data_IF_141311744119
#
_entry.id   IF_141311744119
#
_cell.length_a   1.000
_cell.length_b   1.000
_cell.length_c   1.000
_cell.angle_alpha   90.00
_cell.angle_beta   90.00
_cell.angle_gamma   90.00
#
_symmetry.space_group_name_H-M   'P 1'
#
loop_
_entity.id
_entity.type
_entity.pdbx_description
1 polymer ?
#
# COMPACT_ATOMS: atom_id res chain seq x y z
N UNK A 1 24.87 53.06 13.02
CA UNK A 1 23.69 52.71 11.43
C UNK A 1 22.89 52.10 11.89
N UNK A 2 21.33 51.75 11.71
CA UNK A 2 20.51 50.50 12.20
C UNK A 2 20.01 50.65 10.29
N UNK A 3 20.13 49.31 9.81
CA UNK A 3 19.63 48.97 8.68
C UNK A 3 18.22 49.01 8.17
N UNK A 4 17.77 49.57 7.45
CA UNK A 4 16.41 49.78 6.96
C UNK A 4 15.48 48.48 6.25
N UNK A 5 14.49 48.07 6.33
CA UNK A 5 14.03 46.67 6.13
C UNK A 5 13.49 47.03 4.59
N UNK A 6 14.53 45.92 3.99
CA UNK A 6 14.15 45.64 2.52
C UNK A 6 13.11 44.74 2.54
N UNK A 7 11.79 44.84 1.94
CA UNK A 7 10.65 44.09 1.57
C UNK A 7 11.05 43.71 -0.11
N UNK A 8 11.06 42.23 -0.14
CA UNK A 8 11.26 42.01 -1.20
C UNK A 8 9.65 40.99 -2.16
N UNK A 9 9.19 41.47 -3.07
CA UNK A 9 7.77 40.85 -3.61
C UNK A 9 8.02 39.41 -4.24
N UNK A 10 8.10 38.51 -3.95
CA UNK A 10 8.33 36.97 -4.83
C UNK A 10 7.01 36.79 -5.22
N UNK A 11 7.09 36.65 -6.82
CA UNK A 11 5.69 36.26 -7.23
C UNK A 11 6.02 35.30 -8.29
N UNK A 12 5.74 33.86 -7.88
CA UNK A 12 5.71 32.74 -8.36
C UNK A 12 5.02 32.19 -9.16
N UNK A 13 5.03 32.34 -10.83
CA UNK A 13 3.88 31.49 -11.67
C UNK A 13 4.14 30.23 -11.44
N UNK A 14 3.46 29.91 -10.52
CA UNK A 14 3.39 28.12 -10.13
C UNK A 14 2.02 27.65 -11.01
N UNK A 15 2.60 27.13 -12.31
CA UNK A 15 1.80 25.51 -13.06
C UNK A 15 1.81 24.35 -11.95
N UNK A 16 0.64 24.60 -11.39
CA UNK A 16 -0.24 23.12 -10.64
C UNK A 16 -0.32 22.09 -11.96
N UNK A 17 0.73 21.76 -11.79
CA UNK A 17 0.47 20.37 -12.97
C UNK A 17 -0.44 19.52 -11.90
N UNK A 18 -1.23 18.40 -12.67
CA UNK A 18 -1.98 17.38 -12.25
C UNK A 18 -1.34 16.09 -11.39
N UNK A 19 -1.80 15.88 -10.74
CA UNK A 19 -0.26 14.76 -10.34
C UNK A 19 -0.64 13.79 -10.58
N UNK A 20 0.30 12.71 -11.32
CA UNK A 20 -0.03 11.24 -11.72
C UNK A 20 -0.23 10.30 -10.70
N UNK A 21 -0.59 9.71 -10.70
CA UNK A 21 -0.95 7.93 -9.87
C UNK A 21 -0.16 7.10 -10.09
N UNK A 22 0.54 6.36 -9.80
CA UNK A 22 1.09 5.16 -9.98
C UNK A 22 0.81 3.87 -8.98
N UNK A 23 0.35 2.51 -9.43
CA UNK A 23 0.27 1.55 -8.68
C UNK A 23 1.18 0.64 -9.23
N UNK A 24 1.87 -0.14 -8.58
CA UNK A 24 2.11 -1.53 -8.34
C UNK A 24 1.13 -2.46 -7.70
N UNK A 25 0.22 -3.32 -8.30
CA UNK A 25 -0.75 -4.22 -7.79
C UNK A 25 0.10 -5.91 -7.73
N UNK A 26 0.13 -6.64 -6.90
CA UNK A 26 0.29 -7.71 -7.14
C UNK A 26 -0.58 -8.99 -5.88
N UNK A 27 -0.94 -9.88 -7.05
CA UNK A 27 -1.56 -11.47 -6.45
C UNK A 27 -1.02 -12.47 -6.74
N UNK A 28 -0.53 -13.23 -5.52
CA UNK A 28 0.16 -14.46 -5.93
C UNK A 28 -0.79 -15.48 -5.21
N UNK A 29 -1.51 -16.53 -6.32
CA UNK A 29 -2.08 -17.90 -5.97
C UNK A 29 -1.11 -18.84 -6.12
N UNK A 30 -0.24 -18.88 -6.97
CA UNK A 30 0.64 -19.73 -7.42
C UNK A 30 2.35 -19.72 -7.05
N UNK A 31 2.75 -20.84 -6.43
CA UNK A 31 3.64 -21.09 -6.15
C UNK A 31 4.78 -21.92 -6.54
N UNK A 32 5.73 -22.54 -6.80
CA UNK A 32 7.22 -23.11 -6.71
C UNK A 32 6.66 -24.36 -5.81
N UNK A 33 5.99 -24.25 -4.25
CA UNK A 33 5.57 -25.28 -3.48
C UNK A 33 4.37 -25.00 -3.31
N UNK A 34 3.57 -26.18 -4.18
CA UNK A 34 1.96 -26.43 -4.14
C UNK A 34 1.76 -26.00 -3.26
N UNK A 35 1.55 -26.70 -1.78
CA UNK A 35 1.49 -26.55 -0.02
C UNK A 35 1.08 -25.37 0.00
N UNK A 36 1.30 -24.05 -0.84
CA UNK A 36 1.43 -22.57 -0.89
C UNK A 36 0.51 -21.87 -1.36
N UNK A 37 -0.86 -23.06 -2.11
CA UNK A 37 -1.40 -22.01 -3.37
C UNK A 37 -2.51 -21.30 -2.53
N UNK A 38 -2.47 -20.26 -3.05
CA UNK A 38 -4.03 -19.55 -2.74
C UNK A 38 -5.17 -19.28 -3.23
N UNK A 39 -6.57 -19.13 -3.23
CA UNK A 39 -7.76 -19.13 -4.04
C UNK A 39 -7.86 -17.35 -4.48
N UNK A 40 -7.92 -16.48 -3.78
CA UNK A 40 -8.21 -15.25 -3.67
C UNK A 40 -7.29 -14.52 -4.20
N UNK A 41 -5.86 -14.35 -4.18
CA UNK A 41 -5.24 -13.29 -3.89
C UNK A 41 -4.96 -12.59 -5.19
N UNK A 42 -5.00 -13.29 -6.40
CA UNK A 42 -5.34 -12.87 -7.97
C UNK A 42 -6.22 -12.37 -8.32
N UNK A 43 -7.80 -12.89 -7.92
CA UNK A 43 -8.56 -11.58 -7.60
C UNK A 43 -9.29 -11.09 -7.26
N UNK A 44 -8.40 -10.77 -5.71
CA UNK A 44 -8.52 -9.69 -5.04
C UNK A 44 -7.41 -8.44 -5.70
N UNK A 45 -6.02 -8.69 -6.26
CA UNK A 45 -5.43 -7.91 -6.97
C UNK A 45 -6.15 -7.41 -8.42
N UNK A 46 -6.25 -8.41 -9.00
CA UNK A 46 -7.61 -7.51 -10.26
C UNK A 46 -8.62 -6.51 -9.50
N UNK A 47 -9.43 -6.75 -8.63
CA UNK A 47 -10.49 -5.70 -8.19
C UNK A 47 -10.28 -4.85 -7.63
N UNK A 48 -8.89 -4.92 -6.67
CA UNK A 48 -8.37 -3.49 -6.37
C UNK A 48 -7.97 -2.68 -7.67
N UNK A 49 -7.33 -3.41 -8.23
CA UNK A 49 -6.41 -2.99 -9.57
C UNK A 49 -7.54 -2.15 -10.42
N UNK A 50 -8.56 -2.68 -10.71
CA UNK A 50 -9.55 -2.48 -11.90
C UNK A 50 -10.32 -0.83 -11.33
N UNK A 51 -10.88 -1.53 -9.82
CA UNK A 51 -11.37 -0.22 -8.66
C UNK A 51 -10.53 0.87 -8.71
N UNK A 52 -9.74 1.11 -7.94
CA UNK A 52 -8.41 2.57 -8.05
C UNK A 52 -8.40 2.61 -9.33
N UNK A 53 -8.35 2.06 -10.44
CA UNK A 53 -8.45 2.95 -11.96
C UNK A 53 -9.08 3.59 -12.01
N UNK A 54 -10.65 3.07 -11.76
CA UNK A 54 -11.62 3.84 -12.46
C UNK A 54 -12.06 4.96 -11.57
N UNK A 55 -11.67 5.01 -10.14
CA UNK A 55 -12.21 6.16 -9.39
C UNK A 55 -10.48 7.19 -9.33
N UNK A 56 -9.71 6.89 -9.49
CA UNK A 56 -8.49 8.11 -9.82
C UNK A 56 -8.62 8.30 -10.80
N UNK A 57 -8.70 7.78 -12.30
CA UNK A 57 -8.93 8.56 -13.40
C UNK A 57 -9.35 10.56 -13.37
N UNK A 58 -10.69 10.69 -12.53
CA UNK A 58 -11.33 11.82 -12.69
C UNK A 58 -10.14 12.84 -12.13
N UNK A 59 -9.23 12.67 -11.19
CA UNK A 59 -8.62 13.09 -10.02
C UNK A 59 -6.83 13.45 -10.57
N UNK A 60 -6.29 12.25 -11.12
CA UNK A 60 -5.04 12.29 -12.10
C UNK A 60 -4.97 12.88 -12.96
N UNK A 61 -3.90 13.26 -13.72
CA UNK A 61 -3.41 13.27 -14.61
C UNK A 61 -3.29 12.25 -15.67
N UNK A 62 -2.65 11.44 -14.73
CA UNK A 62 -2.09 10.14 -15.22
C UNK A 62 -2.23 8.86 -14.33
N UNK A 63 -3.27 7.69 -14.72
CA UNK A 63 -3.52 6.98 -13.56
C UNK A 63 -2.55 5.03 -15.08
N UNK A 64 -1.72 4.30 -13.60
CA UNK A 64 -0.99 3.43 -14.50
C UNK A 64 -0.65 2.27 -13.44
N UNK A 65 -1.06 1.64 -13.32
CA UNK A 65 -1.49 0.00 -13.07
C UNK A 65 -0.62 -0.59 -13.21
N UNK A 66 0.82 -1.23 -12.44
CA UNK A 66 1.34 -2.59 -13.29
C UNK A 66 0.66 -3.65 -11.89
N UNK A 67 0.15 -4.27 -13.07
CA UNK A 67 -0.67 -5.71 -11.94
C UNK A 67 0.24 -6.75 -12.31
N UNK A 68 0.54 -7.40 -11.26
CA UNK A 68 1.61 -8.86 -11.67
C UNK A 68 0.64 -10.09 -11.16
N UNK A 69 0.23 -10.95 -11.54
CA UNK A 69 -0.18 -11.77 -11.07
C UNK A 69 -0.12 -12.87 -11.78
N UNK A 70 0.59 -13.65 -12.37
CA UNK A 70 1.19 -15.12 -13.17
C UNK A 70 1.93 -15.28 -11.86
N UNK A 71 2.67 -16.45 -12.32
CA UNK A 71 3.85 -17.24 -11.23
C UNK A 71 4.96 -16.46 -11.91
N UNK A 72 5.10 -16.35 -13.54
CA UNK A 72 6.42 -15.77 -13.53
C UNK A 72 6.93 -14.34 -13.31
N UNK A 73 5.83 -13.88 -13.24
CA UNK A 73 5.86 -12.10 -13.04
C UNK A 73 5.95 -11.66 -11.31
N UNK A 74 5.19 -12.95 -10.66
CA UNK A 74 5.13 -12.32 -8.64
C UNK A 74 6.87 -13.09 -8.55
N UNK A 75 7.73 -13.56 -8.86
CA UNK A 75 9.15 -13.82 -8.82
C UNK A 75 9.53 -12.87 -7.81
N UNK A 76 10.67 -13.09 -6.81
CA UNK A 76 11.16 -12.12 -6.05
C UNK A 76 11.42 -11.01 -6.90
N UNK A 77 12.99 -11.84 -7.80
CA UNK A 77 13.27 -11.12 -8.81
C UNK A 77 12.61 -9.59 -9.40
N UNK A 78 11.22 -10.18 -10.10
CA UNK A 78 10.98 -9.22 -11.32
C UNK A 78 10.02 -7.99 -10.29
N UNK A 79 9.21 -8.71 -9.27
CA UNK A 79 8.87 -7.76 -8.18
C UNK A 79 10.03 -6.82 -7.84
N UNK A 80 10.94 -6.93 -7.20
CA UNK A 80 12.37 -6.03 -7.18
C UNK A 80 12.47 -5.45 -8.38
N UNK A 81 12.53 -5.42 -9.22
CA UNK A 81 12.75 -4.81 -10.87
C UNK A 81 11.64 -3.84 -10.96
N UNK A 82 10.48 -4.36 -11.19
CA UNK A 82 9.37 -3.71 -10.79
C UNK A 82 9.41 -2.63 -10.61
N UNK A 83 9.71 -2.65 -8.92
CA UNK A 83 9.40 -1.43 -7.61
C UNK A 83 10.78 -0.11 -8.15
N UNK A 84 11.73 -1.04 -8.50
CA UNK A 84 12.54 -0.84 -8.66
C UNK A 84 12.72 0.63 -10.26
N UNK A 85 11.57 0.57 -10.57
CA UNK A 85 11.29 1.00 -11.85
C UNK A 85 10.29 2.62 -11.85
N UNK A 86 10.08 3.04 -10.10
CA UNK A 86 9.29 3.90 -9.64
C UNK A 86 10.24 4.56 -9.12
N UNK A 87 11.90 4.76 -9.22
CA UNK A 87 13.00 5.26 -8.33
C UNK A 87 13.33 7.21 -9.13
N UNK A 88 12.27 6.89 -9.94
CA UNK A 88 12.63 8.41 -10.78
C UNK A 88 10.69 9.21 -10.92
N UNK A 89 9.97 8.63 -10.11
CA UNK A 89 8.77 9.23 -9.68
C UNK A 89 8.66 10.83 -9.42
N UNK A 90 7.92 11.66 -9.62
CA UNK A 90 8.04 12.94 -9.07
C UNK A 90 7.58 12.96 -7.76
N UNK A 91 7.97 14.09 -7.14
CA UNK A 91 7.40 14.05 -5.45
C UNK A 91 6.37 14.17 -5.19
N UNK A 92 5.30 15.01 -6.15
CA UNK A 92 3.72 15.31 -6.17
C UNK A 92 2.60 14.21 -6.81
N UNK A 93 3.32 13.04 -7.87
CA UNK A 93 2.21 12.07 -8.10
C UNK A 93 2.38 11.05 -6.49
N UNK A 94 1.10 10.32 -6.72
CA UNK A 94 0.52 9.11 -5.88
C UNK A 94 1.21 7.86 -6.52
N UNK A 95 1.99 7.17 -4.91
CA UNK A 95 2.60 6.04 -5.65
C UNK A 95 1.50 5.10 -4.34
N UNK A 96 1.17 3.89 -5.21
CA UNK A 96 0.83 2.77 -4.28
C UNK A 96 0.86 1.62 -4.81
N UNK A 97 1.08 0.84 -3.56
CA UNK A 97 1.63 -0.50 -3.52
C UNK A 97 0.48 -1.62 -2.49
N UNK A 98 -0.25 -2.29 -3.27
CA UNK A 98 -1.29 -3.62 -3.14
C UNK A 98 -0.43 -5.03 -3.05
N UNK A 99 -0.21 -5.75 -1.95
CA UNK A 99 0.09 -6.61 -2.61
C UNK A 99 -0.84 -7.79 -1.84
N UNK A 100 -1.50 -8.79 -2.61
CA UNK A 100 -2.14 -10.06 -1.59
C UNK A 100 -1.18 -11.52 -2.10
N UNK A 101 -1.02 -12.35 -1.05
CA UNK A 101 -0.26 -13.45 -1.05
C UNK A 101 0.29 -13.87 0.68
N UNK A 102 0.79 -14.96 0.96
CA UNK A 102 1.25 -15.38 1.98
C UNK A 102 2.48 -14.20 2.38
N UNK A 103 2.06 -14.32 4.07
CA UNK A 103 3.70 -13.25 4.92
C UNK A 103 3.95 -13.95 5.90
N UNK A 104 5.11 -14.55 6.05
CA UNK A 104 5.61 -15.25 7.65
C UNK A 104 6.37 -14.35 8.42
N UNK A 105 6.66 -14.49 9.57
CA UNK A 105 7.90 -14.25 10.21
C UNK A 105 8.90 -15.12 10.55
N UNK A 106 9.92 -14.46 10.03
CA UNK A 106 11.03 -16.06 10.45
C UNK A 106 12.17 -15.63 11.28
N UNK A 107 13.01 -15.76 12.51
CA UNK A 107 14.10 -15.10 13.14
C UNK A 107 13.71 -13.87 13.41
N UNK A 108 12.47 -13.36 13.46
CA UNK A 108 12.10 -11.66 13.69
C UNK A 108 11.75 -10.57 12.45
N UNK A 109 12.14 -11.19 11.75
CA UNK A 109 11.94 -10.29 9.97
C UNK A 109 10.95 -11.07 9.49
N UNK A 110 9.79 -10.11 8.94
CA UNK A 110 9.25 -10.15 7.76
C UNK A 110 9.19 -11.02 6.81
N UNK A 111 8.43 -11.42 5.88
CA UNK A 111 9.05 -12.12 4.56
C UNK A 111 7.68 -12.26 3.77
N UNK A 112 7.73 -11.37 3.05
CA UNK A 112 6.51 -11.73 1.64
C UNK A 112 7.00 -13.09 1.46
N UNK A 113 6.14 -14.30 0.99
CA UNK A 113 6.42 -15.01 -0.28
C UNK A 113 5.98 -14.71 -1.29
N UNK A 114 6.93 -15.06 -2.12
CA UNK A 114 6.85 -15.05 -3.62
C UNK A 114 6.87 -16.07 -4.45
N UNK A 115 6.67 -15.90 -5.46
CA UNK A 115 5.82 -17.46 -6.14
C UNK A 115 6.97 -18.66 -6.43
N UNK A 116 8.08 -17.88 -6.12
CA UNK A 116 9.39 -18.71 -6.71
C UNK A 116 9.94 -19.41 -5.27
N UNK A 117 9.53 -19.43 -3.93
CA UNK A 117 9.83 -19.72 -3.14
C UNK A 117 9.28 -21.37 -3.01
N UNK A 118 10.51 -22.17 -2.96
CA UNK A 118 10.12 -23.54 -3.18
C UNK A 118 10.20 -24.26 -1.42
N UNK A 119 10.54 -23.87 -0.91
CA UNK A 119 10.20 -24.22 0.82
C UNK A 119 10.00 -22.66 1.86
N UNK A 120 9.70 -23.01 2.76
CA UNK A 120 9.91 -21.99 4.14
C UNK A 120 10.68 -22.28 4.92
N UNK A 121 11.72 -23.00 4.81
CA UNK A 121 12.85 -22.74 5.72
C UNK A 121 13.38 -21.48 5.24
N UNK A 122 14.18 -21.07 6.74
CA UNK A 122 14.98 -19.81 6.40
C UNK A 122 15.78 -19.27 5.39
N UNK A 123 16.70 -19.99 5.28
CA UNK A 123 17.65 -20.08 4.13
C UNK A 123 16.66 -19.71 2.39
N UNK A 124 15.98 -20.30 2.15
CA UNK A 124 15.11 -20.73 1.31
C UNK A 124 14.02 -19.03 1.41
N UNK A 125 13.83 -18.29 2.33
CA UNK A 125 13.20 -17.70 2.97
C UNK A 125 14.00 -15.82 2.22
N UNK A 126 15.19 -16.20 3.04
CA UNK A 126 15.97 -15.46 2.57
C UNK A 126 16.84 -15.63 1.14
N UNK A 127 17.03 -16.76 0.55
CA UNK A 127 17.10 -16.46 -0.99
C UNK A 127 15.60 -16.27 -2.15
N UNK A 128 14.43 -16.97 -2.18
CA UNK A 128 13.58 -16.84 -2.72
C UNK A 128 12.39 -15.49 -2.59
N UNK A 129 12.44 -15.30 -1.35
CA UNK A 129 11.24 -14.57 -0.52
C UNK A 129 11.72 -13.02 -0.72
N UNK A 130 10.74 -12.00 -0.28
CA UNK A 130 11.37 -10.52 -0.57
C UNK A 130 11.27 -9.87 1.15
N UNK A 131 12.47 -9.66 1.48
CA UNK A 131 12.28 -9.27 2.82
C UNK A 131 12.11 -8.57 3.52
N UNK A 132 11.25 -7.84 4.94
CA UNK A 132 11.07 -7.21 5.65
C UNK A 132 11.82 -5.96 5.23
N UNK A 133 13.40 -5.99 4.86
CA UNK A 133 14.80 -4.82 4.45
C UNK A 133 14.40 -4.56 3.18
N UNK A 134 14.53 -5.63 2.18
CA UNK A 134 14.41 -5.60 0.93
C UNK A 134 12.90 -4.66 0.45
N UNK A 135 11.57 -4.96 0.57
CA UNK A 135 10.72 -4.32 0.67
C UNK A 135 10.45 -2.45 1.71
N UNK A 136 11.47 -2.48 2.47
CA UNK A 136 11.41 -1.10 3.43
C UNK A 136 12.19 -0.55 2.51
N UNK A 137 13.10 -0.40 1.82
CA UNK A 137 14.15 -0.37 0.63
C UNK A 137 13.71 0.36 -0.48
N UNK A 138 12.83 -0.74 -1.21
CA UNK A 138 12.11 0.07 -2.03
C UNK A 138 11.03 0.65 -2.58
N UNK A 139 10.46 0.41 -1.33
CA UNK A 139 8.96 1.33 -1.15
C UNK A 139 9.65 2.69 -0.45
N UNK A 140 10.40 2.47 0.42
CA UNK A 140 11.47 3.79 0.88
C UNK A 140 12.35 4.42 0.05
N UNK A 141 12.34 4.17 -0.97
CA UNK A 141 13.25 4.56 -2.48
C UNK A 141 11.91 5.36 -3.14
N UNK A 142 10.75 5.51 -3.31
CA UNK A 142 9.85 5.63 -4.34
C UNK A 142 10.20 7.41 -4.17
N UNK A 143 10.30 8.35 -4.74
CA UNK A 143 10.21 9.86 -4.22
C UNK A 143 8.88 10.16 -3.97
N UNK A 144 7.77 10.07 -4.28
CA UNK A 144 6.50 10.90 -4.28
C UNK A 144 6.49 11.20 -2.65
N UNK A 145 5.98 12.02 -2.39
CA UNK A 145 4.79 12.35 -0.74
C UNK A 145 4.21 12.03 -0.38
N UNK A 146 3.49 11.14 -1.65
CA UNK A 146 1.71 10.60 -1.20
C UNK A 146 1.91 9.00 -1.49
N UNK A 147 2.16 7.91 -0.51
CA UNK A 147 2.04 6.81 -0.12
C UNK A 147 0.61 6.27 0.28
N UNK A 148 0.32 5.14 -0.45
CA UNK A 148 -0.89 4.29 0.10
C UNK A 148 -0.32 2.69 -0.36
N UNK A 149 -0.28 2.36 1.05
CA UNK A 149 0.20 1.14 1.03
C UNK A 149 -1.26 0.15 1.62
N UNK A 150 -1.28 -0.82 1.13
CA UNK A 150 -2.03 -2.12 1.48
C UNK A 150 -1.06 -3.73 1.37
N UNK A 151 -0.97 -4.31 2.33
CA UNK A 151 -0.92 -5.30 2.41
C UNK A 151 -1.52 -6.36 3.16
N UNK A 152 -2.08 -6.82 2.38
CA UNK A 152 -2.96 -8.71 2.48
C UNK A 152 -2.60 -10.04 2.52
N UNK A 153 -1.41 -9.55 3.77
CA UNK A 153 -0.57 -11.12 4.48
C UNK A 153 -1.03 -11.41 5.63
N UNK A 154 -0.44 -13.01 6.52
CA UNK A 154 -0.22 -12.88 7.17
C UNK A 154 0.75 -12.15 8.20
N UNK A 155 0.62 -11.46 9.26
CA UNK A 155 1.92 -10.70 9.61
C UNK A 155 1.94 -9.35 9.15
N UNK A 156 1.13 -8.80 8.11
CA UNK A 156 1.49 -7.32 7.44
C UNK A 156 1.81 -6.73 8.41
N UNK A 157 1.18 -6.36 9.82
CA UNK A 157 1.56 -5.27 10.60
C UNK A 157 3.04 -5.04 10.89
N UNK A 158 4.03 -6.40 10.93
CA UNK A 158 5.42 -6.25 10.81
C UNK A 158 5.73 -5.21 9.73
N UNK A 159 5.79 -5.72 8.93
CA UNK A 159 6.25 -4.77 7.33
C UNK A 159 5.71 -3.16 7.69
N UNK A 160 4.60 -3.07 8.38
CA UNK A 160 3.56 -2.38 7.70
C UNK A 160 4.45 -0.62 9.13
N UNK A 161 4.91 -1.56 10.23
CA UNK A 161 5.59 -0.74 11.36
C UNK A 161 6.97 -0.87 10.78
N UNK A 162 7.70 -1.75 10.00
CA UNK A 162 8.90 -1.30 9.09
C UNK A 162 8.79 -0.19 8.15
N UNK A 163 8.06 0.11 7.57
CA UNK A 163 7.58 1.03 6.42
C UNK A 163 7.55 2.33 7.09
N UNK A 164 6.60 2.60 8.27
CA UNK A 164 6.06 3.43 8.62
C UNK A 164 7.42 4.60 9.13
N UNK A 165 7.95 2.95 9.81
CA UNK A 165 9.39 4.19 10.68
C UNK A 165 10.73 4.42 8.83
N UNK A 166 10.39 3.57 8.31
CA UNK A 166 11.04 4.33 7.40
C UNK A 166 10.67 5.29 6.66
N UNK A 167 9.33 6.06 6.04
CA UNK A 167 9.04 6.72 5.97
C UNK A 167 9.09 7.40 6.78
N UNK A 168 9.35 7.80 8.18
CA UNK A 168 9.71 8.58 9.24
C UNK A 168 11.09 9.03 9.26
N UNK A 169 12.24 8.07 8.57
CA UNK A 169 13.53 8.24 9.05
C UNK A 169 14.17 8.92 7.92
N UNK A 170 13.15 9.00 6.59
CA UNK A 170 13.31 8.96 5.29
C UNK A 170 14.52 10.71 5.04
N UNK A 171 15.55 10.91 5.21
CA UNK A 171 15.91 11.99 4.67
C UNK A 171 16.51 13.43 6.10
N UNK A 172 16.71 12.18 7.15
CA UNK A 172 16.93 13.01 8.63
C UNK A 172 18.19 13.23 8.67
N UNK A 173 18.54 14.18 7.49
CA UNK A 173 19.67 15.01 7.88
C UNK A 173 19.87 16.61 8.52
N UNK A 174 18.52 16.81 9.03
CA UNK A 174 18.34 18.53 9.78
C UNK A 174 16.83 18.06 10.51
N UNK A 175 16.78 18.22 11.19
CA UNK A 175 15.70 17.95 12.33
C UNK A 175 14.61 19.14 12.10
N UNK A 176 14.87 20.07 11.78
CA UNK A 176 13.76 20.78 11.43
C UNK A 176 13.25 21.45 10.46
N UNK A 177 13.76 21.23 9.40
CA UNK A 177 12.93 20.89 7.82
C UNK A 177 12.40 19.88 7.64
N UNK A 178 12.63 18.65 8.78
CA UNK A 178 11.90 17.33 8.52
C UNK A 178 10.76 17.67 9.64
N UNK A 179 10.98 18.07 10.45
CA UNK A 179 9.25 18.57 10.81
C UNK A 179 8.48 19.03 10.12
N UNK A 180 8.81 19.86 9.20
CA UNK A 180 7.70 20.64 8.33
C UNK A 180 6.99 20.00 6.81
N UNK A 181 8.19 19.07 6.19
CA UNK A 181 8.31 18.41 5.23
C UNK A 181 7.23 16.85 5.90
N UNK A 182 7.67 16.98 7.14
CA UNK A 182 6.97 15.29 7.60
C UNK A 182 5.19 15.90 7.80
N UNK A 183 4.96 16.68 7.42
CA UNK A 183 3.47 17.57 7.60
C UNK A 183 3.16 17.43 6.32
N UNK A 184 3.85 17.38 5.22
CA UNK A 184 3.45 17.48 4.07
C UNK A 184 3.78 16.47 3.25
N UNK A 185 4.45 15.12 3.89
CA UNK A 185 4.72 14.13 3.49
C UNK A 185 3.03 13.42 3.76
N UNK A 186 2.54 12.46 3.19
CA UNK A 186 1.33 11.80 3.79
C UNK A 186 1.63 10.14 3.18
N UNK A 187 1.77 9.36 3.70
CA UNK A 187 1.65 8.13 3.74
C UNK A 187 0.34 7.31 4.49
N UNK A 188 -0.05 5.97 4.12
CA UNK A 188 -1.31 5.55 5.15
C UNK A 188 -0.85 4.24 4.21
N UNK A 189 -0.71 3.16 5.53
CA UNK A 189 -0.22 1.95 5.60
C UNK A 189 -1.47 1.29 5.88
N UNK A 190 -2.43 0.29 5.32
CA UNK A 190 -3.58 -0.50 6.08
C UNK A 190 -2.97 -2.36 5.66
N UNK A 191 -2.89 -2.83 6.71
CA UNK A 191 -2.33 -3.70 6.95
C UNK A 191 -3.63 -4.74 6.68
N UNK A 192 -3.78 -6.16 6.28
CA UNK A 192 -4.73 -7.06 6.92
C UNK A 192 -3.82 -7.97 8.24
N UNK A 193 -4.51 -8.72 8.69
CA UNK A 193 -4.73 -9.79 9.68
C UNK A 193 -4.78 -10.75 9.15
N UNK A 194 -5.16 -11.23 7.97
CA UNK A 194 -5.41 -12.88 7.38
C UNK A 194 -5.15 -14.07 7.98
N UNK A 195 -5.68 -14.29 8.58
CA UNK A 195 -5.28 -15.70 9.40
C UNK A 195 -5.30 -16.77 7.75
N UNK A 196 -4.51 -18.31 7.67
CA UNK A 196 -4.67 -18.94 6.71
C UNK A 196 -5.79 -19.42 6.57
N UNK A 197 -7.01 -20.07 7.04
CA UNK A 197 -8.31 -20.15 6.90
C UNK A 197 -9.02 -18.90 6.65
N UNK A 198 -9.22 -18.10 6.72
CA UNK A 198 -9.92 -16.99 6.43
C UNK A 198 -9.50 -16.77 4.72
N UNK A 199 -8.66 -16.83 4.46
CA UNK A 199 -7.51 -17.00 2.98
C UNK A 199 -8.32 -17.85 2.16
N UNK A 200 -8.14 -19.07 2.80
CA UNK A 200 -9.07 -20.12 2.18
C UNK A 200 -10.79 -20.18 2.05
N UNK A 201 -11.47 -19.39 2.98
CA UNK A 201 -13.09 -19.42 2.97
C UNK A 201 -13.06 -18.39 2.04
N UNK A 202 -12.79 -17.22 2.06
CA UNK A 202 -12.96 -16.07 1.17
C UNK A 202 -14.05 -15.11 1.50
N UNK A 203 -14.77 -14.27 0.92
CA UNK A 203 -15.90 -13.55 0.76
C UNK A 203 -16.26 -13.01 -0.04
N UNK A 204 -17.49 -13.78 -1.53
CA UNK A 204 -18.21 -12.95 -2.30
C UNK A 204 -17.05 -13.13 -3.42
N UNK A 205 -16.35 -14.80 -3.62
CA UNK A 205 -14.80 -14.66 -4.27
C UNK A 205 -13.83 -13.92 -4.60
N UNK A 206 -13.32 -13.49 -3.09
CA UNK A 206 -12.63 -12.44 -2.54
C UNK A 206 -11.94 -12.54 -1.44
N UNK A 207 -10.81 -12.22 -0.81
CA UNK A 207 -10.40 -12.07 0.72
C UNK A 207 -11.26 -11.17 1.20
N UNK A 208 -11.55 -11.14 2.23
CA UNK A 208 -12.72 -10.39 2.91
C UNK A 208 -12.52 -8.85 3.38
N UNK A 209 -10.50 -8.63 3.57
CA UNK A 209 -10.36 -7.77 3.41
C UNK A 209 -10.23 -6.59 2.52
N UNK A 210 -9.83 -7.34 1.35
CA UNK A 210 -10.16 -6.92 0.48
C UNK A 210 -11.01 -6.31 -0.65
N UNK A 211 -11.91 -7.21 -0.11
CA UNK A 211 -13.39 -6.70 -0.47
C UNK A 211 -14.43 -5.87 0.29
N UNK A 212 -14.11 -5.56 1.48
CA UNK A 212 -14.34 -4.35 2.06
C UNK A 212 -13.73 -3.38 1.82
N UNK A 213 -12.42 -3.40 1.92
CA UNK A 213 -11.23 -2.12 0.97
C UNK A 213 -11.81 -1.49 0.10
N UNK A 214 -12.44 -2.38 -1.26
CA UNK A 214 -12.78 -2.01 -2.65
C UNK A 214 -14.40 -1.66 -2.39
N UNK A 215 -14.72 -1.95 -1.43
CA UNK A 215 -16.46 -1.40 -1.17
C UNK A 215 -16.30 -0.23 -0.69
N UNK A 216 -15.31 0.32 0.68
CA UNK A 216 -15.13 1.61 0.53
C UNK A 216 -14.65 2.22 -0.43
N UNK A 217 -13.51 1.91 -0.96
CA UNK A 217 -12.70 2.96 -2.45
C UNK A 217 -14.12 3.19 -3.57
N UNK A 218 -14.88 2.67 -3.40
CA UNK A 218 -16.74 2.40 -4.36
C UNK A 218 -17.55 3.23 -3.89
N UNK A 219 -17.08 4.52 -2.32
CA UNK A 219 -17.81 5.14 -2.18
C UNK A 219 -18.81 5.09 -0.84
N UNK A 220 -18.26 3.75 -0.08
CA UNK A 220 -18.74 3.57 1.63
C UNK A 220 -17.77 4.00 2.42
N UNK A 221 -16.93 4.76 2.05
CA UNK A 221 -15.48 4.90 2.80
C UNK A 221 -15.91 6.71 2.91
N UNK A 222 -16.54 7.58 2.20
CA UNK A 222 -16.58 8.85 2.20
C UNK A 222 -18.05 9.25 3.08
N UNK A 223 -17.38 9.55 4.04
CA UNK A 223 -17.71 10.01 5.59
C UNK A 223 -18.34 11.19 5.48
N UNK A 224 -17.96 12.10 4.69
CA UNK A 224 -17.99 13.84 5.12
C UNK A 224 -18.62 13.97 3.47
N UNK A 225 -19.10 12.78 3.00
CA UNK A 225 -19.53 13.02 1.85
C UNK A 225 -19.21 14.52 0.21
N UNK A 226 -18.21 14.35 0.89
CA UNK A 226 -17.34 15.53 0.21
C UNK A 226 -17.05 14.95 -1.90
N UNK A 227 -17.47 13.53 -1.84
CA UNK A 227 -17.65 13.18 -3.26
C UNK A 227 -16.16 12.62 -3.44
N UNK A 228 -14.82 12.50 -2.24
CA UNK A 228 -13.52 12.19 -2.69
C UNK A 228 -13.67 11.07 -1.42
N UNK A 229 -12.47 10.13 -1.99
CA UNK A 229 -12.05 8.90 -0.90
C UNK A 229 -10.59 9.30 -0.67
N UNK A 230 -10.29 9.91 0.42
CA UNK A 230 -9.45 10.03 1.47
C UNK A 230 -8.54 9.10 1.65
N UNK A 231 -7.73 8.77 2.02
CA UNK A 231 -7.17 7.79 2.44
C UNK A 231 -7.13 7.22 3.77
N UNK A 232 -6.97 8.49 4.82
CA UNK A 232 -8.02 8.02 6.37
C UNK A 232 -9.21 7.67 6.83
N UNK A 233 -9.85 8.04 5.56
CA UNK A 233 -11.62 8.05 5.79
C UNK A 233 -11.79 6.22 4.93
N UNK A 234 -11.05 5.89 4.40
CA UNK A 234 -10.44 4.11 3.80
C UNK A 234 -9.93 3.69 5.20
N UNK A 235 -8.71 4.16 5.91
CA UNK A 235 -8.66 3.34 6.54
C UNK A 235 -9.44 3.01 7.97
N UNK A 236 -10.51 4.29 8.59
CA UNK A 236 -11.62 4.11 9.19
C UNK A 236 -12.69 3.27 8.73
N UNK A 237 -12.81 3.03 7.80
CA UNK A 237 -13.53 2.36 6.83
C UNK A 237 -13.59 0.95 7.36
N UNK A 238 -12.00 1.08 6.74
CA UNK A 238 -11.94 -0.95 7.07
C UNK A 238 -11.72 -1.51 8.38
N UNK A 239 -11.03 -0.10 9.68
CA UNK A 239 -10.81 -0.76 10.62
C UNK A 239 -12.50 -0.88 11.70
N UNK A 240 -13.88 -0.50 10.73
CA UNK A 240 -14.69 -0.32 11.84
C UNK A 240 -15.50 -1.42 10.53
N UNK A 241 -15.55 -1.96 9.52
CA UNK A 241 -16.11 -2.93 8.73
C UNK A 241 -15.45 -4.54 8.57
N UNK A 242 -14.01 -4.51 8.69
CA UNK A 242 -13.68 -5.50 8.61
C UNK A 242 -14.25 -6.51 9.86
N UNK A 243 -13.79 -6.02 10.98
CA UNK A 243 -14.45 -6.86 12.18
C UNK A 243 -15.57 -7.28 12.27
N UNK A 244 -16.22 -6.10 11.94
CA UNK A 244 -18.14 -6.64 11.82
C UNK A 244 -18.36 -7.32 10.93
N UNK A 245 -17.67 -7.34 9.78
CA UNK A 245 -18.38 -8.25 8.90
C UNK A 245 -17.49 -9.53 9.21
N UNK A 246 -16.63 -9.80 9.30
CA UNK A 246 -15.79 -10.83 9.87
C UNK A 246 -16.76 -11.87 10.53
N UNK A 247 -17.03 -11.32 11.93
CA UNK A 247 -17.71 -11.30 13.00
C UNK A 247 -18.98 -12.25 12.77
N UNK A 248 -19.87 -11.26 12.03
CA UNK A 248 -20.92 -11.72 11.18
C UNK A 248 -21.14 -13.52 10.29
N UNK A 249 -19.74 -13.34 9.81
CA UNK A 249 -20.18 -14.62 8.27
C UNK A 249 -19.16 -15.46 9.11
N UNK A 250 -17.93 -15.47 9.90
CA UNK A 250 -17.04 -16.75 9.86
C UNK A 250 -16.99 -16.85 11.78
N UNK A 251 -17.65 -16.14 12.52
CA UNK A 251 -17.96 -16.31 13.84
C UNK A 251 -16.64 -15.97 14.56
N UNK A 252 -15.55 -15.16 13.49
CA UNK A 252 -14.38 -14.51 14.60
C UNK A 252 -14.21 -13.18 13.80
N UNK A 253 -13.59 -12.38 14.43
CA UNK A 253 -13.50 -11.00 14.30
C UNK A 253 -11.55 -10.99 14.00
N UNK A 254 -12.05 -10.49 12.12
CA UNK A 254 -10.56 -9.74 11.95
C UNK A 254 -10.60 -8.38 11.99
N UNK A 255 -8.76 -7.97 12.38
CA UNK A 255 -8.56 -6.47 12.86
C UNK A 255 -7.34 -6.52 11.95
N UNK A 256 -7.95 -5.41 11.45
CA UNK A 256 -6.91 -4.85 10.11
C UNK A 256 -6.00 -3.60 11.10
N UNK A 257 -4.57 -3.65 11.13
CA UNK A 257 -4.53 -2.43 11.32
C UNK A 257 -4.41 -1.22 10.20
N UNK A 258 -4.40 0.30 10.45
CA UNK A 258 -3.89 1.40 10.05
C UNK A 258 -2.99 2.22 10.53
N UNK A 259 -1.97 2.41 9.92
CA UNK A 259 -0.88 3.37 10.07
C UNK A 259 -0.85 4.51 9.08
N UNK A 260 -1.78 5.89 9.22
CA UNK A 260 -1.68 6.91 8.83
C UNK A 260 -0.46 7.90 9.46
N UNK A 261 0.07 8.95 8.63
CA UNK A 261 1.34 9.55 8.50
C UNK A 261 1.29 10.73 7.85
N UNK A 262 1.86 11.68 8.16
CA UNK A 262 0.99 13.38 7.81
C UNK A 262 -0.01 13.16 7.50
N UNK A 263 -0.26 13.75 6.14
CA UNK A 263 -1.41 14.53 5.73
C UNK A 263 -2.09 13.64 4.99
N UNK A 264 -3.72 13.31 5.46
CA UNK A 264 -4.47 12.37 4.28
C UNK A 264 -5.17 12.83 3.08
N UNK A 265 -4.58 12.36 2.27
CA UNK A 265 -4.65 12.63 0.20
C UNK A 265 -6.17 12.11 -0.10
N UNK A 266 -6.76 12.61 -0.89
CA UNK A 266 -7.46 11.78 -1.92
C UNK A 266 -7.25 10.69 -3.02
N UNK A 267 -7.72 9.61 -3.09
CA UNK A 267 -7.10 8.49 -4.06
C UNK A 267 -8.17 8.25 -4.79
N UNK A 268 -9.17 9.10 -5.31
CA UNK A 268 -10.28 9.01 -6.07
C UNK A 268 -11.52 9.68 -5.79
N UNK A 269 -11.94 10.07 -7.10
CA UNK A 269 -13.70 10.85 -6.60
C UNK A 269 -14.55 9.94 -7.23
N UNK A 270 -15.56 9.80 -6.18
CA UNK A 270 -16.89 9.32 -6.28
C UNK A 270 -17.83 10.10 -7.48
N UNK A 271 -18.96 9.52 -8.30
CA UNK A 271 -19.47 10.51 -9.28
C UNK A 271 -20.36 11.40 -8.32
#
# INVERSE_FOLDING_TARGET
MQSNPAVHKVIASISIKKPSMYAVVIGINEYKNPKLELKYAVADAKLFAETITQIAKPLFEKVEVKLLTTKEETTKENIKKTLEGYKNLNPEDVFVFYVASHGTVDEGEYFLITSNVGSLSTFRLKEDALTQAELKELIANVPSTKKFIVIDTCNAGKLGEALQMAMLTRGMSEETAVKILSKAVGSTIISASTSLQEALEGYQGHGLFTYVLVEGLKGKADTDRDGFIKTLELANYVDSEVPALAEKIFKRAQYPTATPTGQSFPLGKIR
#
